data_IF_525155225553
#
_entry.id   IF_525155225553
#
_cell.length_a   1.000
_cell.length_b   1.000
_cell.length_c   1.000
_cell.angle_alpha   90.00
_cell.angle_beta   90.00
_cell.angle_gamma   90.00
#
_symmetry.space_group_name_H-M   'P 1'
#
loop_
_entity.id
_entity.type
_entity.pdbx_description
1 polymer ?
#
# COMPACT_ATOMS: atom_id res chain seq x y z
N UNK A 1 3.32 18.81 6.41
CA UNK A 1 2.26 17.44 7.09
C UNK A 1 1.04 17.72 5.77
N UNK A 2 0.86 16.89 4.86
CA UNK A 2 0.04 17.44 3.79
C UNK A 2 -0.41 15.71 3.77
N UNK A 3 -1.45 15.69 4.39
CA UNK A 3 -2.38 14.63 4.56
C UNK A 3 -3.55 15.00 5.14
N UNK A 4 -4.52 15.61 4.47
CA UNK A 4 -5.84 16.05 5.44
C UNK A 4 -6.81 15.23 6.37
N UNK A 5 -7.61 15.87 7.12
CA UNK A 5 -8.74 14.98 7.35
C UNK A 5 -9.40 13.61 6.78
N UNK A 6 -8.94 13.53 5.32
CA UNK A 6 -9.07 12.76 4.50
C UNK A 6 -7.71 11.92 3.89
N UNK A 7 -7.34 10.92 3.81
CA UNK A 7 -6.04 9.68 2.98
C UNK A 7 -6.31 8.50 3.66
N UNK A 8 -5.11 7.67 3.04
CA UNK A 8 -5.19 6.16 2.51
C UNK A 8 -4.61 5.80 3.93
N UNK A 9 -5.07 5.12 4.24
CA UNK A 9 -4.94 4.28 5.64
C UNK A 9 -4.31 2.85 5.34
N UNK A 10 -3.27 2.35 6.38
CA UNK A 10 -3.08 0.77 6.41
C UNK A 10 -3.92 -0.19 5.62
N UNK A 11 -5.37 0.04 6.31
CA UNK A 11 -6.45 -0.53 6.10
C UNK A 11 -6.98 -0.25 4.51
N UNK A 12 -6.94 0.26 4.14
CA UNK A 12 -6.61 0.78 2.87
C UNK A 12 -6.00 -0.35 2.18
N UNK A 13 -4.28 0.11 2.01
CA UNK A 13 -3.80 -0.61 1.39
C UNK A 13 -3.78 -2.13 1.31
N UNK A 14 -4.28 -2.69 2.94
CA UNK A 14 -4.25 -4.26 2.97
C UNK A 14 -5.83 -5.00 2.62
N UNK A 15 -6.82 -4.19 1.86
CA UNK A 15 -7.85 -4.07 1.69
C UNK A 15 -8.01 -4.25 0.03
N UNK A 16 -7.54 -3.21 -0.23
CA UNK A 16 -7.89 -2.50 -1.85
C UNK A 16 -6.95 -3.73 -2.60
N UNK A 17 -5.43 -3.48 -2.32
CA UNK A 17 -4.07 -4.04 -2.96
C UNK A 17 -3.70 -5.50 -2.31
N UNK A 18 -4.15 -5.68 -1.03
CA UNK A 18 -3.82 -7.12 -0.29
C UNK A 18 -2.25 -7.35 -0.20
N UNK A 19 -1.65 -6.17 0.17
CA UNK A 19 -0.34 -6.16 0.28
C UNK A 19 0.00 -6.56 1.50
N UNK A 20 0.74 -7.21 2.56
CA UNK A 20 0.94 -7.68 3.96
C UNK A 20 1.38 -6.63 4.54
N UNK A 21 0.72 -6.91 5.43
CA UNK A 21 1.03 -5.64 6.89
C UNK A 21 2.13 -5.95 7.71
N UNK A 22 1.95 -7.03 7.92
CA UNK A 22 3.55 -7.66 8.78
C UNK A 22 4.17 -8.24 8.00
N UNK A 23 5.12 -8.79 8.22
CA UNK A 23 6.46 -9.61 7.82
C UNK A 23 7.09 -9.96 8.66
N UNK A 24 8.04 -10.71 8.63
CA UNK A 24 8.91 -11.72 9.52
C UNK A 24 10.79 -11.04 8.92
N UNK A 25 11.05 -10.57 7.99
CA UNK A 25 11.49 -9.63 7.02
C UNK A 25 11.62 -8.36 7.39
N UNK A 26 13.18 -7.39 7.63
CA UNK A 26 13.27 -5.75 6.98
C UNK A 26 12.77 -5.72 5.24
N UNK A 27 12.52 -5.07 4.85
CA UNK A 27 12.44 -4.50 3.30
C UNK A 27 13.96 -4.08 2.90
N UNK A 28 14.89 -3.60 4.09
CA UNK A 28 15.77 -2.85 4.03
C UNK A 28 17.25 -3.96 4.45
N UNK A 29 17.40 -4.74 5.49
CA UNK A 29 18.20 -5.72 5.56
C UNK A 29 17.99 -7.76 4.98
N UNK A 30 18.41 -7.31 3.74
CA UNK A 30 18.07 -8.76 3.33
C UNK A 30 19.52 -9.31 2.69
N UNK A 31 20.17 -9.88 3.26
CA UNK A 31 20.97 -10.68 3.06
C UNK A 31 20.55 -12.39 1.97
N UNK A 32 21.77 -11.87 0.71
CA UNK A 32 21.44 -12.50 0.09
C UNK A 32 22.34 -13.69 -0.18
N UNK A 33 22.30 -14.67 -0.69
CA UNK A 33 22.60 -15.78 -0.59
C UNK A 33 23.46 -15.91 -1.98
N UNK A 34 24.55 -16.96 -1.65
CA UNK A 34 25.81 -16.68 -3.31
C UNK A 34 24.81 -17.01 -4.52
N UNK A 35 23.93 -18.11 -4.30
CA UNK A 35 22.94 -18.35 -5.99
C UNK A 35 22.07 -16.83 -5.95
N UNK A 36 22.02 -16.22 -5.14
CA UNK A 36 20.81 -15.16 -5.62
C UNK A 36 21.63 -13.79 -5.80
N UNK A 37 22.63 -13.60 -5.35
CA UNK A 37 24.34 -12.79 -5.73
C UNK A 37 24.62 -13.24 -7.55
N UNK A 38 24.08 -14.43 -8.13
CA UNK A 38 24.29 -14.58 -9.73
C UNK A 38 23.31 -13.87 -9.80
N UNK A 39 21.86 -14.51 -9.59
CA UNK A 39 21.04 -14.10 -10.20
C UNK A 39 20.47 -12.74 -10.24
N UNK A 40 20.97 -11.83 -8.90
CA UNK A 40 20.79 -10.33 -9.04
C UNK A 40 21.68 -9.91 -9.77
N UNK A 41 23.34 -10.20 -10.77
CA UNK A 41 23.95 -10.17 -11.88
C UNK A 41 23.23 -9.84 -12.56
N UNK A 42 22.57 -10.82 -12.96
CA UNK A 42 21.29 -11.28 -14.31
C UNK A 42 20.31 -10.07 -14.69
N UNK A 43 19.65 -9.84 -13.08
CA UNK A 43 18.39 -8.96 -13.38
C UNK A 43 19.38 -7.29 -13.67
N UNK A 44 20.26 -7.11 -12.46
CA UNK A 44 21.07 -6.07 -12.94
C UNK A 44 21.57 -5.76 -14.27
N UNK A 45 22.17 -6.97 -14.98
CA UNK A 45 21.96 -6.80 -16.98
C UNK A 45 20.93 -6.39 -17.35
N UNK A 46 19.82 -7.27 -17.17
CA UNK A 46 18.36 -7.18 -17.74
C UNK A 46 18.68 -7.02 -19.19
N UNK A 47 17.99 -6.21 -19.67
CA UNK A 47 18.50 -6.34 -21.33
C UNK A 47 18.86 -4.75 -21.96
N UNK A 48 20.11 -4.13 -21.57
CA UNK A 48 20.38 -2.94 -21.60
C UNK A 48 20.24 -3.19 -23.82
N UNK A 49 19.28 -1.77 -24.03
CA UNK A 49 19.26 -0.97 -25.89
C UNK A 49 20.79 0.02 -25.08
N UNK A 50 21.52 0.05 -26.28
CA UNK A 50 23.05 1.04 -26.32
C UNK A 50 22.34 2.01 -26.76
N UNK A 51 22.02 3.10 -26.26
CA UNK A 51 23.34 3.76 -25.15
C UNK A 51 22.73 3.73 -24.05
N UNK A 52 21.91 3.33 -23.63
CA UNK A 52 20.76 3.38 -22.18
C UNK A 52 21.30 2.43 -20.90
N UNK A 53 21.79 2.58 -20.05
CA UNK A 53 21.98 1.66 -18.89
C UNK A 53 20.30 1.45 -18.03
N UNK A 54 19.26 2.31 -18.77
CA UNK A 54 18.10 2.21 -17.92
C UNK A 54 17.37 0.93 -18.31
N UNK A 55 16.87 0.57 -17.01
CA UNK A 55 15.92 -0.72 -17.11
C UNK A 55 14.26 -0.89 -17.88
N UNK A 56 14.15 -0.02 -18.82
CA UNK A 56 13.16 -0.34 -19.65
C UNK A 56 12.52 -1.11 -19.43
N UNK A 57 10.94 -1.13 -18.99
CA UNK A 57 9.90 -1.93 -18.82
C UNK A 57 9.54 -2.57 -20.17
N UNK A 58 9.59 -2.37 -21.43
CA UNK A 58 9.41 -3.06 -22.80
C UNK A 58 10.76 -3.74 -22.83
N UNK A 59 11.83 -3.59 -22.65
CA UNK A 59 12.87 -4.41 -22.86
C UNK A 59 13.05 -5.49 -21.72
N UNK A 60 12.32 -5.00 -20.83
CA UNK A 60 12.65 -5.69 -19.66
C UNK A 60 11.34 -7.28 -19.41
N UNK A 61 10.34 -6.96 -20.14
CA UNK A 61 9.51 -7.87 -20.59
C UNK A 61 9.83 -8.27 -21.71
N UNK A 62 10.24 -8.25 -22.73
CA UNK A 62 10.78 -8.62 -24.08
C UNK A 62 11.82 -9.54 -23.36
N UNK A 63 12.88 -9.13 -22.68
CA UNK A 63 14.31 -10.22 -22.03
C UNK A 63 13.71 -11.59 -21.45
N UNK A 64 12.94 -11.07 -20.54
CA UNK A 64 12.74 -11.80 -19.06
C UNK A 64 11.00 -12.75 -19.71
N UNK A 65 10.22 -12.11 -20.31
CA UNK A 65 9.15 -12.52 -20.43
C UNK A 65 8.95 -13.88 -21.85
N UNK A 66 10.01 -14.11 -22.35
CA UNK A 66 10.56 -14.78 -23.62
C UNK A 66 10.43 -16.36 -22.50
N UNK A 67 8.82 -17.23 -23.35
CA UNK A 67 8.84 -18.63 -22.85
C UNK A 67 10.32 -19.70 -22.85
N UNK A 68 11.36 -18.98 -24.14
CA UNK A 68 12.28 -20.40 -24.59
C UNK A 68 13.36 -20.08 -23.60
N UNK A 69 13.18 -18.75 -22.78
CA UNK A 69 14.43 -18.26 -22.06
C UNK A 69 13.61 -18.96 -20.44
N UNK A 70 14.09 -19.95 -19.92
CA UNK A 70 13.91 -20.23 -18.44
C UNK A 70 15.09 -20.35 -18.08
N UNK A 71 15.14 -19.73 -16.36
CA UNK A 71 16.28 -19.75 -16.08
C UNK A 71 16.00 -18.97 -14.45
N UNK A 72 16.38 -19.73 -13.28
CA UNK A 72 16.38 -19.05 -12.05
C UNK A 72 15.65 -18.10 -11.68
N UNK A 73 16.06 -17.17 -12.61
CA UNK A 73 15.70 -15.61 -12.34
C UNK A 73 14.69 -15.04 -12.63
N UNK A 74 14.03 -16.17 -13.69
CA UNK A 74 12.40 -15.79 -14.05
C UNK A 74 11.79 -15.11 -13.24
N UNK A 75 11.08 -15.97 -11.87
CA UNK A 75 10.07 -15.62 -10.78
C UNK A 75 10.86 -14.01 -10.25
N UNK A 76 12.36 -14.35 -9.98
CA UNK A 76 12.63 -12.67 -9.71
C UNK A 76 12.59 -11.36 -10.29
N UNK A 77 12.52 -11.60 -11.66
CA UNK A 77 12.74 -10.80 -12.86
C UNK A 77 10.91 -10.26 -12.69
N UNK A 78 9.80 -11.52 -12.69
CA UNK A 78 8.78 -10.93 -12.58
C UNK A 78 8.06 -10.20 -11.40
N UNK A 79 8.57 -10.41 -10.34
CA UNK A 79 8.29 -9.77 -8.95
C UNK A 79 9.19 -8.78 -8.85
N UNK A 80 10.10 -8.29 -9.46
CA UNK A 80 10.92 -6.94 -9.59
C UNK A 80 10.51 -5.66 -10.27
N UNK A 81 9.36 -6.53 -11.28
CA UNK A 81 8.86 -5.87 -12.63
C UNK A 81 7.34 -5.33 -12.15
N UNK A 82 6.63 -6.38 -11.26
CA UNK A 82 5.29 -6.05 -9.98
C UNK A 82 5.87 -5.16 -9.24
N UNK A 83 6.35 -5.13 -8.11
CA UNK A 83 7.39 -4.34 -7.28
C UNK A 83 7.17 -2.96 -7.98
N UNK A 84 8.18 -2.51 -9.15
CA UNK A 84 8.66 -1.43 -9.83
C UNK A 84 7.46 -0.79 -10.20
N UNK A 85 6.49 -1.42 -11.16
CA UNK A 85 5.37 -0.80 -11.65
C UNK A 85 4.25 -0.60 -11.03
N UNK A 86 4.18 -1.37 -10.15
CA UNK A 86 2.04 -1.74 -9.72
C UNK A 86 2.51 -1.12 -7.79
N UNK A 87 3.39 -1.53 -7.30
CA UNK A 87 3.61 -1.23 -5.86
C UNK A 87 4.20 0.02 -5.71
N UNK A 88 5.34 0.47 -5.45
CA UNK A 88 6.53 1.58 -5.23
C UNK A 88 5.66 2.54 -6.53
N UNK A 89 6.23 2.98 -7.76
CA UNK A 89 5.68 3.60 -8.97
C UNK A 89 6.37 5.02 -8.89
N UNK A 90 7.35 5.05 -8.42
CA UNK A 90 7.77 6.05 -8.33
C UNK A 90 9.14 6.31 -9.35
N UNK A 91 9.50 5.44 -10.03
CA UNK A 91 10.45 5.31 -11.24
C UNK A 91 9.90 6.04 -12.44
N UNK A 92 10.85 6.47 -13.52
CA UNK A 92 10.29 7.29 -14.04
C UNK A 92 9.15 6.44 -15.13
N UNK A 93 8.66 7.04 -15.96
CA UNK A 93 7.37 6.17 -16.48
C UNK A 93 7.40 5.06 -17.08
N UNK A 94 8.65 4.55 -17.65
CA UNK A 94 9.22 3.62 -18.33
C UNK A 94 10.30 2.67 -17.76
N UNK A 95 10.56 3.17 -16.48
CA UNK A 95 11.67 2.26 -16.23
C UNK A 95 11.71 1.63 -14.88
N UNK A 96 12.26 0.19 -14.91
CA UNK A 96 12.50 -0.17 -13.55
C UNK A 96 14.27 -0.28 -12.54
N UNK A 97 14.44 -0.46 -11.31
CA UNK A 97 15.63 0.53 -10.66
C UNK A 97 15.59 -0.69 -9.88
N UNK A 98 17.05 -0.89 -9.48
CA UNK A 98 17.48 -2.16 -9.16
C UNK A 98 17.21 -1.90 -7.23
N UNK A 99 16.69 -0.93 -6.69
CA UNK A 99 16.75 -1.26 -5.66
C UNK A 99 15.56 -2.49 -4.98
N UNK A 100 14.82 -2.58 -6.31
CA UNK A 100 13.59 -3.56 -5.85
C UNK A 100 14.25 -5.34 -6.15
N UNK A 101 15.30 -5.18 -6.99
CA UNK A 101 15.43 -6.52 -6.69
C UNK A 101 16.17 -7.32 -5.28
N UNK A 102 16.68 -7.03 -4.56
CA UNK A 102 16.52 -7.91 -3.43
C UNK A 102 15.56 -8.07 -2.51
N UNK A 103 14.20 -6.89 -2.30
CA UNK A 103 12.67 -7.37 -2.41
C UNK A 103 12.00 -8.14 -3.12
N UNK A 104 12.66 -8.50 -4.14
CA UNK A 104 11.76 -9.61 -5.05
C UNK A 104 12.73 -10.95 -4.91
N UNK A 105 13.70 -10.62 -4.98
CA UNK A 105 15.02 -12.02 -4.29
C UNK A 105 14.43 -12.43 -2.66
N UNK A 106 14.03 -12.07 -1.74
CA UNK A 106 13.81 -12.13 -0.96
C UNK A 106 11.88 -12.71 -0.88
N UNK A 107 11.16 -12.12 -1.37
CA UNK A 107 10.12 -12.78 -1.78
C UNK A 107 10.09 -13.92 -2.58
N UNK A 108 10.83 -13.96 -3.95
CA UNK A 108 11.09 -15.35 -4.39
C UNK A 108 11.42 -16.62 -3.46
N UNK A 109 12.31 -16.41 -2.41
CA UNK A 109 12.45 -16.61 -1.33
C UNK A 109 11.72 -17.71 -0.37
N UNK A 110 10.72 -16.57 -0.38
CA UNK A 110 9.06 -17.39 0.59
C UNK A 110 9.31 -16.24 1.80
N UNK A 111 10.26 -15.20 2.03
CA UNK A 111 10.49 -14.02 3.06
C UNK A 111 8.93 -13.09 2.95
N UNK A 112 8.44 -13.17 4.26
CA UNK A 112 7.47 -12.64 4.58
C UNK A 112 7.61 -11.09 5.24
N UNK A 113 7.38 -9.93 4.12
CA UNK A 113 7.73 -8.44 3.75
C UNK A 113 6.94 -7.75 3.94
N UNK A 114 6.58 -6.83 5.39
CA UNK A 114 5.74 -6.09 5.58
C UNK A 114 4.95 -4.85 4.34
N UNK A 115 5.11 -5.26 2.81
CA UNK A 115 4.83 -4.04 1.94
C UNK A 115 3.71 -3.41 2.23
N UNK A 116 2.82 -3.46 2.86
CA UNK A 116 1.70 -2.48 3.28
C UNK A 116 2.25 -1.05 3.72
N UNK A 117 2.92 -1.38 4.87
CA UNK A 117 3.79 0.08 5.38
C UNK A 117 4.17 0.37 4.45
N UNK A 118 5.47 -0.63 3.61
CA UNK A 118 6.56 0.41 2.73
C UNK A 118 5.85 1.05 1.61
N UNK A 119 4.48 0.15 1.13
CA UNK A 119 3.36 1.31 0.22
C UNK A 119 3.15 2.33 0.65
N UNK A 120 2.76 2.42 1.72
CA UNK A 120 1.67 3.32 2.08
C UNK A 120 2.79 4.86 2.69
N UNK A 121 4.09 4.57 3.37
CA UNK A 121 5.06 5.65 3.35
C UNK A 121 5.05 6.16 2.47
N UNK A 122 5.39 5.16 1.20
CA UNK A 122 5.90 5.64 -0.04
C UNK A 122 5.12 6.40 -0.56
N UNK A 123 3.78 6.09 -0.80
CA UNK A 123 2.59 6.86 -1.03
C UNK A 123 2.65 8.42 -0.81
N UNK A 124 2.65 8.50 0.77
CA UNK A 124 2.99 9.81 1.34
C UNK A 124 3.92 10.52 1.14
N UNK A 125 5.52 9.75 1.14
CA UNK A 125 5.98 10.80 0.85
C UNK A 125 6.37 11.44 -0.56
N UNK A 126 5.80 10.56 -1.77
CA UNK A 126 5.30 11.33 -3.02
C UNK A 126 4.33 12.06 -3.17
N UNK A 127 2.97 12.10 -2.43
CA UNK A 127 2.38 12.91 -2.11
C UNK A 127 2.73 14.48 -1.28
N UNK A 128 3.12 14.45 -0.57
CA UNK A 128 4.35 15.54 -0.11
C UNK A 128 5.56 16.34 -1.13
N UNK A 129 5.62 14.83 -1.64
CA UNK A 129 6.65 16.10 -2.44
C UNK A 129 5.58 16.64 -3.90
N UNK A 130 4.90 15.76 -3.93
CA UNK A 130 3.69 16.58 -4.97
C UNK A 130 3.30 18.23 -4.53
N UNK A 131 3.00 17.99 -3.62
CA UNK A 131 2.90 19.17 -2.70
C UNK A 131 3.42 20.59 -3.08
N UNK A 132 5.04 20.22 -2.24
CA UNK A 132 6.00 20.93 -2.74
C UNK A 132 6.07 21.42 -4.09
N UNK A 133 6.13 20.64 -5.04
CA UNK A 133 6.10 21.01 -6.28
C UNK A 133 4.71 21.93 -6.80
N UNK A 134 4.36 21.33 -6.46
CA UNK A 134 2.96 22.41 -6.73
C UNK A 134 3.02 24.10 -6.05
N UNK A 135 3.56 23.78 -5.02
CA UNK A 135 3.70 25.35 -4.45
C UNK A 135 4.65 26.24 -5.25
N UNK A 136 5.81 25.25 -5.45
CA UNK A 136 6.90 25.82 -5.73
C UNK A 136 6.50 25.98 -7.50
N UNK A 137 5.89 25.83 -7.84
CA UNK A 137 5.34 25.86 -9.47
C UNK A 137 4.05 26.99 -9.58
N UNK A 138 3.46 27.31 -8.69
CA UNK A 138 2.93 28.84 -8.59
C UNK A 138 1.85 28.82 -9.49
N UNK A 139 1.62 27.45 -10.17
CA UNK A 139 0.77 27.38 -11.48
C UNK A 139 1.72 27.79 -13.11
N UNK A 140 2.35 27.84 -12.76
CA UNK A 140 3.31 28.65 -13.95
C UNK A 140 3.81 27.21 -14.89
N UNK A 141 4.12 26.03 -13.98
CA UNK A 141 4.66 25.14 -14.99
C UNK A 141 3.48 23.72 -14.58
N UNK A 142 3.81 22.71 -15.36
CA UNK A 142 2.48 21.56 -15.20
C UNK A 142 3.74 20.64 -14.11
N UNK A 143 3.21 20.16 -12.94
CA UNK A 143 4.15 18.85 -11.99
C UNK A 143 3.96 17.88 -12.66
N UNK A 144 5.26 16.87 -12.77
CA UNK A 144 4.97 15.84 -13.67
C UNK A 144 4.81 14.62 -11.80
N UNK A 145 4.30 14.13 -11.73
CA UNK A 145 3.48 13.47 -10.49
C UNK A 145 3.46 11.55 -10.60
N UNK A 146 4.44 11.01 -10.27
CA UNK A 146 4.61 9.38 -10.41
C UNK A 146 3.85 8.95 -9.15
N UNK A 147 2.52 9.36 -9.15
CA UNK A 147 1.65 8.38 -8.00
C UNK A 147 1.20 6.90 -8.58
N UNK A 148 0.46 5.94 -7.58
CA UNK A 148 -0.16 5.01 -7.54
C UNK A 148 -1.89 5.61 -7.74
N UNK A 149 -2.03 6.24 -8.98
CA UNK A 149 -3.08 6.28 -9.37
C UNK A 149 -4.61 5.59 -9.28
N UNK A 150 -3.79 4.16 -9.87
CA UNK A 150 -5.35 3.73 -9.64
C UNK A 150 -5.34 3.05 -7.84
N UNK A 151 -4.82 2.73 -6.86
CA UNK A 151 -4.83 2.70 -5.56
C UNK A 151 -5.95 4.06 -5.42
N UNK A 152 -5.31 5.25 -5.60
CA UNK A 152 -5.97 6.26 -4.79
C UNK A 152 -7.11 6.26 -5.86
N UNK A 153 -7.49 6.28 -7.03
CA UNK A 153 -8.76 6.02 -7.43
C UNK A 153 -9.59 5.00 -7.18
N UNK A 154 -9.50 3.87 -6.44
CA UNK A 154 -10.01 2.82 -6.12
C UNK A 154 -10.24 3.30 -4.71
N UNK A 155 -9.38 3.73 -3.90
CA UNK A 155 -9.81 4.48 -2.39
C UNK A 155 -10.86 5.58 -2.61
N UNK A 156 -10.71 6.36 -3.27
CA UNK A 156 -12.09 7.27 -3.68
C UNK A 156 -12.91 6.59 -4.02
N UNK A 157 -13.45 5.37 -4.86
CA UNK A 157 -14.35 4.73 -4.89
C UNK A 157 -14.84 4.01 -4.01
N UNK A 158 -14.53 3.30 -3.12
CA UNK A 158 -14.55 2.84 -1.82
C UNK A 158 -15.50 3.72 -0.56
N UNK A 159 -14.40 5.24 -0.67
CA UNK A 159 -14.92 5.95 0.39
C UNK A 159 -15.76 6.87 0.01
N UNK A 160 -16.31 7.11 -1.67
CA UNK A 160 -17.37 7.93 -1.76
C UNK A 160 -19.09 7.30 -2.33
N UNK A 161 -19.66 7.65 -1.98
CA UNK A 161 -21.23 7.66 -1.92
C UNK A 161 -21.88 8.12 -3.46
N UNK A 162 -22.30 8.43 -4.50
CA UNK A 162 -23.17 8.98 -5.15
C UNK A 162 -22.28 9.20 -6.21
N UNK A 163 -21.02 8.84 -6.63
CA UNK A 163 -20.04 8.38 -7.46
C UNK A 163 -20.79 7.57 -8.93
N UNK A 164 -21.01 8.22 -9.64
CA UNK A 164 -21.59 7.04 -11.15
C UNK A 164 -20.83 5.95 -11.70
N UNK A 165 -20.66 5.13 -10.93
CA UNK A 165 -19.92 3.79 -10.97
C UNK A 165 -20.05 2.82 -9.75
N UNK A 166 -20.50 1.90 -10.06
CA UNK A 166 -20.76 1.38 -9.08
C UNK A 166 -19.98 -0.33 -9.38
N UNK A 167 -19.64 -0.92 -7.98
CA UNK A 167 -18.79 -2.15 -8.16
C UNK A 167 -19.32 -3.39 -8.92
N UNK A 168 -18.62 -3.75 -9.42
CA UNK A 168 -19.00 -5.38 -9.95
C UNK A 168 -19.19 -6.20 -8.76
N UNK A 169 -20.24 -7.29 -9.29
CA UNK A 169 -20.75 -8.51 -8.40
C UNK A 169 -19.53 -9.20 -8.38
N UNK A 170 -19.19 -10.23 -7.41
CA UNK A 170 -18.18 -11.09 -7.21
C UNK A 170 -17.67 -12.16 -8.81
N UNK A 171 -19.30 -12.75 -8.86
CA UNK A 171 -19.07 -13.73 -9.93
C UNK A 171 -18.68 -12.56 -11.44
N UNK A 172 -19.07 -11.73 -11.15
CA UNK A 172 -18.67 -10.58 -12.78
C UNK A 172 -17.02 -10.45 -12.12
N UNK A 173 -16.89 -10.17 -11.07
CA UNK A 173 -15.45 -9.76 -10.79
C UNK A 173 -14.30 -11.24 -11.08
N UNK A 174 -14.73 -12.28 -10.68
CA UNK A 174 -13.97 -13.57 -10.98
C UNK A 174 -14.07 -13.98 -12.35
N UNK A 175 -14.96 -13.88 -12.89
CA UNK A 175 -14.96 -14.51 -14.66
C UNK A 175 -13.81 -13.29 -15.52
N UNK A 176 -13.61 -11.89 -14.54
CA UNK A 176 -12.82 -11.14 -15.38
C UNK A 176 -11.62 -11.50 -14.84
N UNK A 177 -11.08 -12.01 -13.44
CA UNK A 177 -9.98 -12.12 -13.22
C UNK A 177 -9.52 -13.24 -13.22
N UNK A 178 -10.65 -14.56 -13.50
CA UNK A 178 -10.15 -15.70 -14.57
C UNK A 178 -9.41 -15.53 -15.73
N UNK A 179 -8.10 -15.56 -15.80
CA UNK A 179 -7.45 -15.03 -17.14
C UNK A 179 -6.74 -16.39 -17.58
N UNK A 180 -6.69 -17.75 -16.81
CA UNK A 180 -6.45 -18.96 -17.16
C UNK A 180 -6.85 -20.18 -16.29
N UNK A 181 -8.16 -20.31 -16.76
CA UNK A 181 -9.43 -21.35 -16.28
C UNK A 181 -8.91 -21.97 -15.13
N UNK A 182 -9.40 -20.96 -13.94
CA UNK A 182 -8.96 -21.44 -12.26
C UNK A 182 -8.09 -21.79 -11.91
N UNK A 183 -6.99 -22.22 -12.72
CA UNK A 183 -5.84 -23.32 -12.20
C UNK A 183 -5.20 -21.81 -10.89
N UNK A 184 -4.80 -20.79 -11.15
CA UNK A 184 -4.07 -20.04 -10.04
C UNK A 184 -5.12 -19.04 -9.19
N UNK A 185 -6.12 -19.27 -9.22
CA UNK A 185 -7.46 -18.20 -8.50
C UNK A 185 -7.15 -18.18 -6.98
N UNK A 186 -7.03 -17.51 -6.06
CA UNK A 186 -7.39 -17.60 -4.88
C UNK A 186 -8.91 -17.58 -4.48
N UNK A 187 -8.95 -18.47 -3.34
CA UNK A 187 -10.39 -18.68 -3.21
C UNK A 187 -11.04 -17.50 -2.51
N UNK A 188 -11.07 -16.11 -2.51
CA UNK A 188 -11.40 -15.15 -2.57
C UNK A 188 -10.22 -13.90 -3.43
N UNK A 189 -11.22 -13.16 -3.71
CA UNK A 189 -10.51 -11.88 -4.49
C UNK A 189 -10.27 -10.33 -3.99
N UNK A 190 -9.43 -9.75 -4.03
CA UNK A 190 -8.92 -8.41 -3.59
C UNK A 190 -9.91 -7.48 -3.85
N UNK A 191 -10.10 -6.66 -3.13
CA UNK A 191 -10.58 -5.37 -2.93
C UNK A 191 -11.07 -4.90 -4.44
N UNK A 192 -9.63 -4.65 -5.10
CA UNK A 192 -9.30 -4.29 -6.22
C UNK A 192 -10.23 -4.40 -7.61
N UNK A 193 -10.32 -5.91 -7.80
CA UNK A 193 -11.16 -6.53 -8.83
C UNK A 193 -12.58 -6.14 -9.23
N UNK A 194 -13.26 -5.66 -7.87
CA UNK A 194 -14.79 -4.67 -8.20
C UNK A 194 -14.82 -4.26 -8.84
N UNK A 195 -13.43 -3.46 -8.98
CA UNK A 195 -13.93 -2.16 -9.63
C UNK A 195 -12.91 -2.08 -11.05
N UNK A 196 -12.48 -3.29 -11.40
CA UNK A 196 -11.94 -3.73 -13.04
C UNK A 196 -12.32 -3.64 -14.25
N UNK A 197 -12.21 -2.79 -14.86
CA UNK A 197 -12.45 -1.96 -16.36
C UNK A 197 -13.73 -1.01 -16.07
N UNK A 198 -14.14 -0.55 -14.48
CA UNK A 198 -14.71 0.61 -13.93
C UNK A 198 -14.47 2.18 -14.70
N UNK A 199 -14.79 2.73 -15.16
CA UNK A 199 -14.98 4.12 -15.44
C UNK A 199 -15.84 4.99 -15.05
N UNK A 200 -15.18 6.26 -14.18
CA UNK A 200 -16.10 6.90 -13.92
C UNK A 200 -16.73 8.01 -15.04
N UNK A 201 -18.52 8.25 -15.36
CA UNK A 201 -18.77 9.23 -16.15
C UNK A 201 -18.27 9.99 -16.40
N UNK A 202 -18.13 10.78 -17.45
CA UNK A 202 -17.69 12.08 -17.84
C UNK A 202 -18.68 13.35 -17.14
N UNK A 203 -18.51 14.44 -16.72
CA UNK A 203 -19.09 15.40 -16.41
C UNK A 203 -19.50 15.42 -14.86
N UNK A 204 -19.20 14.53 -13.86
CA UNK A 204 -19.26 14.67 -12.74
C UNK A 204 -18.54 15.06 -11.91
N UNK A 205 -18.75 16.47 -11.25
CA UNK A 205 -18.36 17.03 -10.29
C UNK A 205 -17.68 15.93 -8.42
N UNK A 206 -16.24 15.43 -9.18
CA UNK A 206 -16.09 14.48 -7.50
C UNK A 206 -15.68 15.98 -6.31
N UNK A 207 -15.34 17.12 -6.72
CA UNK A 207 -14.95 17.98 -5.87
C UNK A 207 -16.15 18.60 -4.69
N UNK A 208 -16.68 18.20 -5.61
CA UNK A 208 -18.16 19.28 -4.94
C UNK A 208 -18.70 17.60 -3.69
N UNK A 209 -18.55 16.42 -4.35
CA UNK A 209 -18.41 14.86 -3.50
C UNK A 209 -17.79 14.94 -2.24
N UNK A 210 -16.29 15.60 -2.50
CA UNK A 210 -14.97 15.51 -1.77
C UNK A 210 -15.48 16.31 -0.55
N UNK A 211 -16.10 17.76 -1.13
CA UNK A 211 -16.68 18.72 -0.05
C UNK A 211 -17.38 18.71 1.14
N UNK A 212 -18.74 16.99 0.74
CA UNK A 212 -19.62 17.34 1.17
C UNK A 212 -19.16 15.77 2.12
N UNK A 213 -19.28 15.71 3.67
CA UNK A 213 -19.00 14.80 4.23
C UNK A 213 -20.02 13.62 4.62
N UNK A 214 -21.40 13.62 4.19
CA UNK A 214 -22.79 13.00 3.83
C UNK A 214 -22.37 12.18 2.54
N UNK A 215 -21.70 12.17 1.77
CA UNK A 215 -20.70 11.57 0.93
C UNK A 215 -19.98 10.34 1.24
N UNK A 216 -19.34 10.68 2.52
CA UNK A 216 -18.35 9.89 3.03
C UNK A 216 -18.76 8.25 3.58
N UNK A 217 -17.95 7.91 3.07
CA UNK A 217 -17.88 5.81 3.51
C UNK A 217 -17.31 5.70 4.79
N UNK A 218 -17.26 6.10 6.14
CA UNK A 218 -16.52 5.49 7.60
C UNK A 218 -15.82 4.59 7.62
N UNK A 219 -16.59 3.27 6.61
CA UNK A 219 -15.72 2.07 6.48
C UNK A 219 -16.41 1.02 5.98
N UNK A 220 -15.22 1.38 4.41
CA UNK A 220 -16.20 0.55 3.56
C UNK A 220 -15.60 -0.82 3.42
N UNK A 221 -14.79 -1.50 4.96
CA UNK A 221 -14.72 -2.49 4.77
C UNK A 221 -15.77 -3.43 6.02
N UNK A 222 -16.36 -2.42 6.64
CA UNK A 222 -16.46 -3.50 7.65
C UNK A 222 -17.76 -4.49 7.06
N UNK A 223 -18.70 -3.93 6.12
CA UNK A 223 -19.89 -5.30 6.18
C UNK A 223 -20.28 -5.48 4.92
N UNK A 224 -19.85 -6.26 4.14
CA UNK A 224 -20.15 -6.94 3.24
C UNK A 224 -20.18 -8.65 3.27
N UNK A 225 -20.40 -9.40 2.27
CA UNK A 225 -21.00 -10.80 2.43
C UNK A 225 -20.00 -11.57 1.54
N UNK A 226 -19.62 -12.51 2.33
CA UNK A 226 -19.08 -13.96 2.09
C UNK A 226 -18.20 -14.46 0.93
N UNK A 227 -17.59 -13.04 0.07
CA UNK A 227 -17.15 -13.26 -1.50
C UNK A 227 -15.66 -13.02 -1.37
N UNK A 228 -15.99 -11.53 -1.11
CA UNK A 228 -14.18 -10.82 -1.21
C UNK A 228 -13.81 -10.83 -0.30
N UNK A 229 -12.45 -10.68 0.42
CA UNK A 229 -12.01 -11.01 1.12
C UNK A 229 -11.67 -9.90 1.83
N UNK A 230 -11.20 -9.69 3.73
CA UNK A 230 -11.18 -8.71 4.34
C UNK A 230 -9.99 -8.87 5.23
N UNK A 231 -9.68 -7.53 5.59
CA UNK A 231 -8.13 -8.01 6.28
C UNK A 231 -8.95 -7.43 7.72
N UNK A 232 -9.71 -7.66 8.76
CA UNK A 232 -10.15 -7.50 9.74
C UNK A 232 -8.71 -6.92 11.06
N UNK A 233 -9.38 -5.23 10.70
CA UNK A 233 -7.84 -4.54 11.10
C UNK A 233 -8.74 -4.31 12.55
N UNK A 234 -9.63 -4.55 13.00
CA UNK A 234 -10.93 -4.36 14.70
C UNK A 234 -11.42 -5.74 14.67
N UNK A 235 -10.56 -6.15 16.19
CA UNK A 235 -11.48 -7.38 17.18
C UNK A 235 -12.83 -6.91 17.08
N UNK A 236 -13.73 -7.73 16.74
CA UNK A 236 -15.18 -7.36 17.87
C UNK A 236 -15.44 -7.85 18.83
N UNK A 237 -14.78 -6.57 20.06
CA UNK A 237 -13.93 -7.14 21.57
C UNK A 237 -14.95 -6.04 22.05
N UNK A 238 -15.79 -5.99 22.57
CA UNK A 238 -16.04 -4.91 23.22
C UNK A 238 -15.06 -4.47 24.71
N UNK A 239 -14.33 -4.86 24.95
CA UNK A 239 -13.35 -5.20 25.49
C UNK A 239 -12.15 -3.84 25.50
N UNK A 240 -11.36 -3.37 26.65
CA UNK A 240 -10.25 -2.69 26.54
C UNK A 240 -8.80 -3.48 26.17
N UNK A 241 -8.38 -3.46 25.17
CA UNK A 241 -7.65 -4.51 24.94
C UNK A 241 -5.99 -4.03 25.29
N UNK A 242 -5.29 -4.48 26.22
CA UNK A 242 -4.14 -4.05 26.41
C UNK A 242 -2.86 -5.08 25.27
N UNK A 243 -2.39 -4.53 24.70
CA UNK A 243 -1.64 -4.82 23.70
C UNK A 243 -0.14 -4.83 24.07
N UNK A 244 0.43 -6.48 24.47
CA UNK A 244 1.66 -6.63 25.38
C UNK A 244 2.71 -6.23 23.97
N UNK A 245 3.62 -5.24 24.08
CA UNK A 245 5.05 -4.87 23.41
C UNK A 245 5.32 -6.28 22.56
N UNK A 246 5.57 -7.17 22.92
CA UNK A 246 5.84 -8.09 22.13
C UNK A 246 5.07 -9.31 21.73
N UNK A 247 4.37 -9.42 20.79
CA UNK A 247 2.99 -10.12 19.93
C UNK A 247 3.98 -11.40 20.21
N UNK A 248 3.30 -12.83 20.42
CA UNK A 248 3.96 -14.09 20.01
C UNK A 248 3.27 -14.19 18.71
N UNK A 249 3.85 -14.96 18.03
CA UNK A 249 3.94 -15.59 16.84
C UNK A 249 2.69 -16.46 16.59
N UNK A 250 1.27 -15.75 16.13
CA UNK A 250 0.04 -16.28 15.60
C UNK A 250 -1.21 -15.21 15.99
N UNK A 251 -0.66 -14.02 16.40
CA UNK A 251 -1.96 -12.66 17.15
C UNK A 251 -1.92 -11.53 15.59
N UNK A 252 -1.93 -12.05 14.52
CA UNK A 252 -2.18 -11.11 13.43
C UNK A 252 -3.29 -9.71 13.38
N UNK A 253 -4.03 -9.75 14.08
CA UNK A 253 -5.33 -9.49 14.29
C UNK A 253 -4.56 -8.07 15.28
N UNK A 254 -4.65 -8.71 16.24
CA UNK A 254 -3.78 -7.87 17.73
C UNK A 254 -2.83 -6.55 16.98
N UNK A 255 -1.78 -7.09 15.79
CA UNK A 255 -0.99 -6.37 15.21
C UNK A 255 -1.52 -5.49 14.73
N UNK A 256 -2.13 -5.60 13.77
CA UNK A 256 -3.24 -5.08 12.76
C UNK A 256 -4.07 -3.71 13.64
N UNK A 257 -4.40 -4.01 14.32
CA UNK A 257 -5.25 -3.12 15.33
C UNK A 257 -4.15 -1.82 15.95
N UNK A 258 -2.79 -2.70 16.64
CA UNK A 258 -1.88 -1.39 16.81
C UNK A 258 -1.00 -0.87 15.56
N UNK A 259 -0.96 -1.35 14.58
CA UNK A 259 -0.14 -0.29 13.73
C UNK A 259 -1.66 0.36 12.78
N UNK A 260 -2.34 0.25 12.93
CA UNK A 260 -3.40 1.24 12.61
C UNK A 260 -4.14 2.08 13.55
N UNK A 261 -3.76 2.15 14.70
CA UNK A 261 -3.54 2.88 15.96
C UNK A 261 -3.15 4.18 16.06
N UNK A 262 -1.42 3.50 16.05
CA UNK A 262 -0.22 3.75 16.44
C UNK A 262 0.44 4.78 15.64
N UNK A 263 0.59 6.36 16.14
CA UNK A 263 1.85 7.02 14.87
C UNK A 263 2.92 6.48 15.00
N UNK A 264 3.17 6.02 13.45
CA UNK A 264 4.86 4.93 13.41
C UNK A 264 5.42 5.27 12.46
N UNK A 265 6.40 5.60 12.18
CA UNK A 265 7.33 5.79 11.07
C UNK A 265 7.11 4.68 10.07
N UNK A 266 6.37 4.71 8.62
CA UNK A 266 6.10 4.03 7.78
C UNK A 266 7.62 4.49 6.80
N UNK A 267 8.10 2.70 6.84
CA UNK A 267 9.21 2.53 6.01
C UNK A 267 9.29 3.56 4.55
N UNK A 268 9.96 3.82 3.74
CA UNK A 268 10.11 4.08 2.26
C UNK A 268 11.47 3.77 1.20
N UNK A 269 11.07 2.83 0.57
CA UNK A 269 12.57 3.18 -0.38
C UNK A 269 12.92 4.04 -0.90
N UNK A 270 14.38 4.45 -0.59
CA UNK A 270 15.09 5.69 -0.88
C UNK A 270 15.97 5.14 -2.16
N UNK A 271 16.32 6.24 -2.84
CA UNK A 271 17.32 5.39 -4.33
C UNK A 271 18.26 4.89 -4.04
N UNK A 272 18.78 4.52 -2.82
CA UNK A 272 20.36 4.14 -2.71
C UNK A 272 19.76 2.96 -1.63
N UNK A 273 18.28 2.38 -1.23
CA UNK A 273 18.03 1.66 -0.52
C UNK A 273 17.75 2.15 1.14
N UNK A 274 18.67 3.32 0.71
CA UNK A 274 18.44 4.36 2.52
C UNK A 274 16.90 4.24 2.98
N UNK A 275 16.96 3.53 4.12
CA UNK A 275 15.27 3.50 4.54
C UNK A 275 15.08 5.29 5.49
N UNK A 276 14.11 5.47 4.54
CA UNK A 276 13.78 6.89 4.75
C UNK A 276 12.14 6.62 5.56
N UNK A 277 12.18 7.25 6.25
CA UNK A 277 10.71 7.00 7.40
C UNK A 277 9.95 8.44 6.61
N UNK A 278 8.17 8.27 6.37
CA UNK A 278 7.43 9.53 6.94
C UNK A 278 6.21 8.79 8.10
N UNK A 279 5.90 9.78 8.59
CA UNK A 279 5.60 9.61 9.76
C UNK A 279 3.67 9.50 9.48
N UNK A 280 3.36 8.06 10.12
CA UNK A 280 2.03 7.79 9.40
C UNK A 280 1.46 8.20 11.37
N UNK A 281 0.49 9.43 10.66
CA UNK A 281 -0.30 9.55 12.17
C UNK A 281 -2.15 9.20 11.87
N UNK A 282 -2.29 8.06 12.12
CA UNK A 282 -3.37 7.53 11.68
C UNK A 282 -4.59 8.44 12.81
N UNK A 283 -4.46 8.93 13.74
CA UNK A 283 -5.17 10.20 14.97
C UNK A 283 -6.03 11.07 14.45
N UNK A 284 -5.30 11.60 12.55
CA UNK A 284 -5.61 12.93 12.29
C UNK A 284 -6.66 12.57 11.04
N UNK A 285 -6.98 10.97 10.80
CA UNK A 285 -8.21 10.54 10.25
C UNK A 285 -8.93 9.20 10.86
N UNK A 286 -8.91 9.65 12.13
CA UNK A 286 -9.73 8.35 12.81
C UNK A 286 -11.33 8.75 12.74
N UNK A 287 -11.88 9.44 11.95
CA UNK A 287 -13.02 9.97 11.22
C UNK A 287 -13.33 8.88 10.43
N UNK A 288 -12.57 8.53 9.78
CA UNK A 288 -12.50 7.36 8.74
C UNK A 288 -12.50 5.82 9.09
N UNK A 289 -12.52 6.04 10.32
CA UNK A 289 -12.21 4.44 10.77
C UNK A 289 -13.57 4.26 11.97
N UNK A 290 -14.56 4.64 11.53
CA UNK A 290 -15.80 5.44 12.25
C UNK A 290 -15.88 6.04 13.79
N UNK A 291 -14.19 6.72 14.26
CA UNK A 291 -14.04 6.88 15.24
C UNK A 291 -13.72 8.84 15.71
N UNK A 292 -14.20 9.45 16.65
CA UNK A 292 -14.01 10.71 16.84
C UNK A 292 -12.62 10.81 16.73
N UNK A 293 -12.18 11.99 15.99
CA UNK A 293 -10.86 12.89 16.11
C UNK A 293 -10.35 13.06 17.56
N UNK A 294 -9.07 12.77 17.58
CA UNK A 294 -8.34 13.27 19.21
C UNK A 294 -8.38 15.00 18.73
N UNK A 295 -7.87 15.86 19.70
CA UNK A 295 -7.80 17.24 19.41
C UNK A 295 -6.16 16.81 19.45
N UNK A 296 -5.49 17.34 18.25
CA UNK A 296 -4.02 17.10 18.09
C UNK A 296 -3.45 17.79 18.93
N UNK A 297 -2.23 16.99 20.06
CA UNK A 297 -1.32 17.20 20.72
C UNK A 297 -0.17 17.32 20.08
N UNK A 298 0.84 18.28 20.11
CA UNK A 298 2.09 18.69 19.71
C UNK A 298 2.74 17.26 20.32
N UNK A 299 3.30 16.28 19.41
CA UNK A 299 3.87 15.49 20.12
C UNK A 299 5.77 15.64 19.64
N UNK A 300 6.27 16.10 21.22
CA UNK A 300 7.18 16.10 21.14
C UNK A 300 8.23 14.84 20.90
N UNK A 301 8.60 14.77 19.70
CA UNK A 301 9.73 13.38 19.25
C UNK A 301 11.03 13.30 19.83
N UNK A 302 10.79 12.49 21.27
CA UNK A 302 11.82 12.60 21.92
C UNK A 302 13.05 11.51 20.96
N UNK A 303 13.94 11.86 21.28
CA UNK A 303 15.05 11.27 19.89
C UNK A 303 15.10 9.59 19.86
N UNK A 304 15.54 9.06 18.72
CA UNK A 304 15.55 7.80 17.41
C UNK A 304 16.76 6.81 18.56
N UNK A 305 17.56 7.74 19.62
CA UNK A 305 18.65 6.74 19.71
C UNK A 305 18.35 5.91 21.43
N UNK A 306 17.36 5.13 21.57
CA UNK A 306 16.50 4.52 22.76
C UNK A 306 15.34 3.49 22.18
N UNK A 307 15.54 3.04 21.31
CA UNK A 307 14.57 1.79 20.96
C UNK A 307 15.64 0.53 21.94
N UNK A 308 15.15 0.56 23.22
CA UNK A 308 15.30 -0.33 24.18
C UNK A 308 14.06 0.20 25.32
N UNK A 309 13.03 0.46 25.39
CA UNK A 309 12.37 0.37 26.62
C UNK A 309 10.95 -0.44 25.87
N UNK A 310 10.27 -0.51 27.00
CA UNK A 310 8.78 -1.04 27.14
C UNK A 310 7.68 0.11 27.01
N UNK A 311 7.12 -0.34 25.85
CA UNK A 311 6.17 0.81 25.95
C UNK A 311 4.89 0.46 26.44
N UNK A 312 4.19 1.38 27.89
CA UNK A 312 3.04 1.28 28.14
C UNK A 312 2.72 2.17 27.69
N UNK A 313 1.60 2.34 26.65
CA UNK A 313 0.59 3.13 26.23
C UNK A 313 -0.68 3.03 26.45
N UNK A 314 -1.46 2.77 27.28
CA UNK A 314 -2.55 2.58 27.51
C UNK A 314 -3.92 3.35 26.66
N UNK A 315 -4.36 2.81 25.64
CA UNK A 315 -5.09 3.70 25.04
C UNK A 315 -6.50 3.27 25.23
N UNK A 316 -7.75 4.08 25.67
CA UNK A 316 -8.68 3.72 25.61
C UNK A 316 -9.58 3.99 24.85
N UNK A 317 -9.85 2.95 23.97
CA UNK A 317 -11.40 3.44 22.55
C UNK A 317 -12.42 3.58 23.72
N UNK A 318 -13.44 4.49 23.20
CA UNK A 318 -14.40 4.65 23.28
C UNK A 318 -15.55 4.55 21.57
N UNK A 319 -16.14 3.73 21.26
CA UNK A 319 -16.92 3.63 20.18
C UNK A 319 -18.21 4.55 20.06
N UNK A 320 -18.00 5.50 19.24
CA UNK A 320 -19.49 6.33 18.83
C UNK A 320 -20.47 5.51 18.60
N UNK A 321 -20.90 4.82 19.79
CA UNK A 321 -22.33 3.89 19.69
C UNK A 321 -23.37 5.15 20.32
N UNK A 322 -23.70 6.43 19.12
CA UNK A 322 -24.83 7.11 19.09
C UNK A 322 -25.94 6.35 17.65
N UNK A 323 -27.11 6.73 18.22
CA UNK A 323 -27.94 5.89 17.00
C UNK A 323 -28.36 6.32 16.17
N UNK A 324 -28.13 5.20 14.88
CA UNK A 324 -28.22 5.55 13.89
C UNK A 324 -29.61 6.13 13.48
N UNK A 325 -29.30 7.32 12.46
CA UNK A 325 -30.77 7.71 12.17
C UNK A 325 -30.08 8.47 10.58
#
# INVERSE_FOLDING_TARGET
MLVGEFTPTLEDVANIVRLPVCGNRSPFDIALTPAEIDILAVLRKGAPTSPSTALRFSNWIQHFGNVDRQGPWRLAAFVSLWLGRFVLCDFSHDCLHERVFPLALAIVRGDSIPLAPVFLGHLYGLLDQCQILEKNAAGTMGVETLLNSGFLQVFLWEHLKGLDVCPLPYSHALQSADMGNGSFMPGSLPLVCRWFKRMQRKGQDVLRLLDNIEYFIFRPYGTSAETFTFVPFYADVDDIVEVPAVMPQGCCFRRYSLLNAACLPLPTLGDNRSEVSVTYSPHRVRRQLGLDQGVPNVLTMVNPSYFTGSFGVTATYRAALGPLS
#
